data_IF_364781672564
#
_entry.id   IF_364781672564
#
_cell.length_a   1.000
_cell.length_b   1.000
_cell.length_c   1.000
_cell.angle_alpha   90.00
_cell.angle_beta   90.00
_cell.angle_gamma   90.00
#
_symmetry.space_group_name_H-M   'P 1'
#
loop_
_entity.id
_entity.type
_entity.pdbx_description
1 polymer ?
#
# COMPACT_ATOMS: atom_id res chain seq x y z
N UNK A 1 21.42 -12.10 -4.78
CA UNK A 1 21.77 -13.68 -4.03
C UNK A 1 23.29 -13.75 -3.91
N UNK A 2 23.53 -14.65 -3.55
CA UNK A 2 24.92 -15.67 -3.43
C UNK A 2 23.71 -17.34 -4.05
N UNK A 3 24.09 -17.99 -5.32
CA UNK A 3 23.53 -19.71 -5.54
C UNK A 3 23.68 -20.20 -4.08
N UNK A 4 24.20 -20.21 -3.39
CA UNK A 4 24.34 -21.09 -2.48
C UNK A 4 22.98 -20.67 -1.44
N UNK A 5 22.47 -19.25 -1.45
CA UNK A 5 21.15 -19.13 -0.51
C UNK A 5 20.08 -18.80 -1.15
N UNK A 6 20.21 -19.12 -2.59
CA UNK A 6 19.16 -19.46 -3.13
C UNK A 6 18.40 -20.54 -3.26
N UNK A 7 19.54 -21.43 -3.14
CA UNK A 7 19.63 -22.97 -3.19
C UNK A 7 19.24 -23.62 -1.76
N UNK A 8 19.50 -23.12 -0.28
CA UNK A 8 19.26 -22.99 0.67
C UNK A 8 18.14 -22.89 1.02
N UNK A 9 17.41 -21.74 0.38
CA UNK A 9 15.85 -21.32 0.64
C UNK A 9 15.14 -22.07 0.33
N UNK A 10 15.09 -22.18 -1.38
CA UNK A 10 14.56 -23.13 -2.49
C UNK A 10 14.20 -24.72 -1.43
N UNK A 11 15.21 -25.25 -0.61
CA UNK A 11 15.30 -26.22 -0.30
C UNK A 11 14.12 -26.19 0.95
N UNK A 12 14.57 -25.74 1.40
CA UNK A 12 14.00 -24.70 3.40
C UNK A 12 12.33 -25.17 3.09
N UNK A 13 11.95 -24.20 1.93
CA UNK A 13 10.59 -23.96 1.58
C UNK A 13 10.01 -25.15 1.17
N UNK A 14 10.25 -25.64 0.02
CA UNK A 14 10.14 -27.16 -0.34
C UNK A 14 9.71 -28.33 0.42
N UNK A 15 10.89 -28.10 1.75
CA UNK A 15 10.86 -29.27 2.69
C UNK A 15 9.51 -29.09 3.58
N UNK A 16 9.08 -27.44 3.69
CA UNK A 16 8.29 -27.08 4.68
C UNK A 16 6.89 -27.19 3.50
N UNK A 17 7.06 -27.58 2.65
CA UNK A 17 5.78 -27.04 1.35
C UNK A 17 4.67 -25.63 1.71
N UNK A 18 5.91 -24.74 1.78
CA UNK A 18 5.11 -23.46 1.70
C UNK A 18 5.27 -22.54 0.23
N UNK A 19 4.21 -22.11 -0.44
CA UNK A 19 3.99 -21.91 -1.58
C UNK A 19 5.04 -20.71 -2.06
N UNK A 20 5.41 -21.14 -3.28
CA UNK A 20 6.97 -20.06 -3.91
C UNK A 20 7.09 -20.58 -5.64
N UNK A 21 7.50 -19.18 -5.94
CA UNK A 21 7.50 -19.10 -7.33
C UNK A 21 9.28 -18.35 -7.11
N UNK A 22 9.90 -18.75 -8.10
CA UNK A 22 11.57 -17.89 -8.44
C UNK A 22 11.31 -17.19 -9.27
N UNK A 23 12.09 -15.70 -9.93
CA UNK A 23 11.95 -14.84 -10.95
C UNK A 23 10.87 -13.99 -11.27
N UNK A 24 9.72 -14.34 -10.46
CA UNK A 24 8.38 -13.82 -10.53
C UNK A 24 9.06 -12.30 -11.11
N UNK A 25 8.12 -11.86 -11.94
CA UNK A 25 8.08 -10.52 -12.46
C UNK A 25 7.15 -9.72 -11.55
N UNK A 26 7.56 -8.79 -10.85
CA UNK A 26 7.02 -7.74 -9.62
C UNK A 26 6.17 -6.52 -10.76
N UNK A 27 5.88 -6.69 -12.02
CA UNK A 27 5.32 -5.31 -12.61
C UNK A 27 3.79 -5.65 -12.66
N UNK A 28 3.37 -6.83 -12.74
CA UNK A 28 1.74 -7.17 -12.91
C UNK A 28 0.89 -7.09 -11.41
N UNK A 29 2.08 -7.32 -10.37
CA UNK A 29 1.89 -7.06 -8.84
C UNK A 29 1.66 -5.85 -8.37
N UNK A 30 2.14 -4.32 -9.15
CA UNK A 30 1.67 -3.01 -8.51
C UNK A 30 0.57 -2.34 -9.47
N UNK A 31 -0.02 -1.57 -9.13
CA UNK A 31 -0.59 -1.12 -9.60
C UNK A 31 0.23 -0.18 -10.95
N UNK A 32 1.49 0.81 -10.61
CA UNK A 32 2.24 1.25 -11.42
C UNK A 32 2.73 -0.05 -13.17
N UNK A 33 2.82 -1.35 -12.48
CA UNK A 33 2.86 -2.08 -13.69
C UNK A 33 4.74 -2.05 -14.04
N UNK A 34 5.21 -1.31 -13.14
CA UNK A 34 7.05 -1.42 -12.95
C UNK A 34 7.85 -2.33 -12.50
N UNK A 35 8.58 -2.61 -12.43
CA UNK A 35 9.43 -3.68 -11.58
C UNK A 35 10.28 -5.49 -12.31
N UNK A 36 10.97 -5.77 -12.43
CA UNK A 36 11.53 -6.73 -12.09
C UNK A 36 11.17 -7.92 -11.68
N UNK A 37 12.23 -9.02 -11.85
CA UNK A 37 12.23 -10.01 -11.20
C UNK A 37 12.00 -10.13 -9.54
N UNK A 38 11.48 -10.70 -9.02
CA UNK A 38 11.83 -11.24 -7.48
C UNK A 38 12.39 -12.67 -7.71
N UNK A 39 13.61 -12.19 -6.45
CA UNK A 39 14.69 -13.87 -6.48
C UNK A 39 13.48 -15.09 -5.83
N UNK A 40 12.69 -14.49 -5.16
CA UNK A 40 11.27 -15.93 -4.78
C UNK A 40 10.21 -14.59 -3.96
N UNK A 41 9.21 -15.62 -4.31
CA UNK A 41 7.48 -14.49 -4.77
C UNK A 41 6.90 -15.68 -3.76
N UNK A 42 6.72 -15.27 -2.59
CA UNK A 42 6.41 -16.09 -1.55
C UNK A 42 4.92 -15.97 -1.56
N UNK A 43 3.60 -16.83 -1.28
CA UNK A 43 2.65 -17.04 -1.23
C UNK A 43 1.78 -17.47 0.22
N UNK A 44 1.99 -17.06 1.31
CA UNK A 44 1.02 -17.88 2.41
C UNK A 44 -0.29 -17.60 2.82
N UNK A 45 -0.71 -18.03 2.87
CA UNK A 45 -1.88 -18.57 2.74
C UNK A 45 -2.77 -18.12 4.62
N UNK A 46 -2.02 -18.19 5.74
CA UNK A 46 -2.10 -18.17 6.66
C UNK A 46 -0.68 -17.43 7.48
N UNK A 47 -1.45 -17.06 8.78
CA UNK A 47 -0.35 -16.44 9.65
C UNK A 47 1.01 -17.42 10.10
N UNK A 48 0.64 -18.93 9.89
CA UNK A 48 1.73 -19.89 10.35
C UNK A 48 2.45 -20.14 8.77
N UNK A 49 2.14 -19.84 8.16
CA UNK A 49 2.76 -20.27 6.67
C UNK A 49 3.71 -18.96 6.59
N UNK A 50 2.92 -18.01 6.79
CA UNK A 50 3.66 -16.40 7.19
C UNK A 50 4.90 -16.10 7.99
N UNK A 51 4.61 -16.97 9.26
CA UNK A 51 5.90 -16.78 10.69
C UNK A 51 7.11 -17.99 9.72
N UNK A 52 6.81 -19.19 9.19
CA UNK A 52 7.95 -20.20 8.88
C UNK A 52 8.31 -19.57 7.65
N UNK A 53 7.68 -18.81 7.25
CA UNK A 53 8.44 -18.21 5.33
C UNK A 53 9.11 -17.04 6.10
N UNK A 54 8.83 -15.88 6.99
CA UNK A 54 9.68 -14.87 7.54
C UNK A 54 11.01 -15.54 8.25
N UNK A 55 10.72 -16.98 8.77
CA UNK A 55 11.89 -17.23 9.77
C UNK A 55 13.11 -18.07 8.99
N UNK A 56 12.39 -18.84 7.66
CA UNK A 56 13.26 -19.12 6.83
C UNK A 56 14.29 -18.22 6.10
N UNK A 57 13.52 -17.10 5.59
CA UNK A 57 14.29 -16.41 4.92
C UNK A 57 15.21 -15.25 5.61
N UNK A 58 15.09 -15.53 7.45
CA UNK A 58 15.84 -14.92 8.29
C UNK A 58 17.06 -15.62 8.72
N UNK A 59 16.48 -17.02 8.57
CA UNK A 59 17.95 -18.52 9.00
C UNK A 59 18.27 -18.42 7.73
N UNK A 60 18.25 -17.96 6.39
CA UNK A 60 19.29 -17.94 5.19
C UNK A 60 19.66 -16.34 5.14
N UNK A 61 19.73 -15.41 5.56
CA UNK A 61 20.24 -13.90 5.11
C UNK A 61 19.59 -13.35 4.27
N UNK A 62 18.13 -13.75 4.19
CA UNK A 62 17.24 -13.33 2.60
C UNK A 62 16.48 -12.18 3.09
N UNK A 63 16.82 -10.76 2.54
CA UNK A 63 16.16 -9.50 2.25
C UNK A 63 14.24 -10.06 1.86
N UNK A 64 13.37 -9.44 2.94
CA UNK A 64 12.22 -9.43 2.49
C UNK A 64 11.52 -8.33 2.24
N UNK A 65 10.59 -8.22 1.14
CA UNK A 65 9.69 -7.39 1.07
C UNK A 65 8.14 -7.95 1.48
N UNK A 66 7.29 -7.12 2.37
CA UNK A 66 5.96 -7.10 2.18
C UNK A 66 5.16 -6.40 1.29
N UNK A 67 4.43 -7.08 0.20
CA UNK A 67 3.59 -6.59 -0.67
C UNK A 67 2.09 -6.82 -0.42
N UNK A 68 1.45 -5.91 -0.23
CA UNK A 68 -0.41 -5.89 -0.37
C UNK A 68 -0.66 -5.97 -1.52
N UNK A 69 -1.04 -4.60 -2.35
CA UNK A 69 -1.36 -4.44 -3.63
C UNK A 69 -1.03 -3.74 -4.66
N UNK A 70 0.62 -3.42 -3.80
CA UNK A 70 1.44 -2.89 -4.73
C UNK A 70 0.88 -1.78 -5.14
N UNK A 71 0.20 -0.76 -4.61
CA UNK A 71 -0.63 0.61 -4.79
C UNK A 71 0.20 1.90 -4.58
N UNK A 72 1.37 1.77 -4.01
CA UNK A 72 2.54 2.91 -3.77
C UNK A 72 3.43 2.30 -3.40
N UNK A 73 3.68 1.50 -4.47
CA UNK A 73 5.70 0.67 -4.49
C UNK A 73 5.75 0.98 -5.77
N UNK A 74 6.98 1.26 -5.88
CA UNK A 74 7.93 1.19 -7.33
C UNK A 74 8.99 0.11 -7.05
N UNK A 75 9.47 -1.26 -7.70
CA UNK A 75 9.96 -1.68 -7.48
C UNK A 75 11.19 -1.55 -8.72
N UNK A 76 12.28 -1.56 -8.58
CA UNK A 76 13.93 -1.51 -9.57
C UNK A 76 13.61 -2.30 -10.51
N UNK A 77 14.27 -1.78 -12.05
CA UNK A 77 13.93 -2.60 -13.49
C UNK A 77 14.78 -3.82 -13.48
N UNK A 78 15.73 -3.99 -12.06
CA UNK A 78 16.45 -5.21 -11.94
C UNK A 78 15.77 -5.85 -11.38
N UNK A 79 14.91 -5.38 -10.75
CA UNK A 79 14.10 -6.48 -9.81
C UNK A 79 14.39 -6.40 -8.33
N UNK A 80 13.47 -7.12 -7.34
CA UNK A 80 14.28 -7.37 -5.88
C UNK A 80 15.02 -8.70 -5.58
N UNK A 81 16.21 -8.51 -4.94
CA UNK A 81 17.19 -9.59 -4.90
C UNK A 81 16.87 -9.89 -3.53
N UNK A 82 15.78 -10.77 -2.79
CA UNK A 82 15.27 -11.48 -1.86
C UNK A 82 14.25 -12.02 -2.40
N UNK A 83 13.26 -11.91 -1.44
CA UNK A 83 11.47 -12.48 -1.14
C UNK A 83 10.86 -11.31 -0.86
N UNK A 84 9.96 -11.69 -2.25
CA UNK A 84 8.70 -10.50 -2.26
C UNK A 84 7.51 -11.35 -1.31
N UNK A 85 6.86 -11.24 -0.30
CA UNK A 85 5.59 -11.89 0.40
C UNK A 85 4.60 -11.36 -0.06
N UNK A 86 3.34 -12.13 -1.07
CA UNK A 86 2.38 -12.12 -1.33
C UNK A 86 1.17 -11.44 0.08
N UNK A 87 0.99 -10.62 0.38
CA UNK A 87 0.25 -10.60 1.87
C UNK A 87 -1.06 -10.53 1.12
N UNK A 88 -1.87 -10.84 0.16
CA UNK A 88 -3.23 -10.97 -0.05
C UNK A 88 -3.60 -12.09 -0.24
N UNK A 89 -3.11 -13.40 0.69
CA UNK A 89 -3.43 -14.45 0.91
C UNK A 89 -4.50 -14.71 2.27
N UNK A 90 -3.70 -13.42 3.11
CA UNK A 90 -4.04 -13.37 4.48
C UNK A 90 -5.35 -12.31 4.62
N UNK A 91 -6.66 -12.56 3.74
CA UNK A 91 -7.88 -12.05 3.30
C UNK A 91 -8.95 -12.20 3.85
N UNK A 92 -8.94 -12.66 5.08
CA UNK A 92 -10.25 -13.00 5.73
C UNK A 92 -10.74 -11.97 6.69
N UNK A 93 -12.52 -11.84 7.04
CA UNK A 93 -12.89 -10.67 7.56
C UNK A 93 -14.19 -11.78 8.50
N UNK A 94 -14.01 -11.07 9.62
CA UNK A 94 -15.33 -11.25 10.87
C UNK A 94 -15.74 -10.18 11.41
N UNK A 95 -16.80 -10.05 11.63
CA UNK A 95 -17.87 -8.98 12.38
C UNK A 95 -18.38 -9.83 13.24
N UNK A 96 -18.02 -8.68 14.59
CA UNK A 96 -19.12 -8.73 15.57
C UNK A 96 -19.42 -7.64 15.76
N UNK A 97 -20.67 -7.80 16.80
CA UNK A 97 -21.67 -6.32 17.53
C UNK A 97 -20.74 -6.17 18.87
N UNK A 98 -20.38 -4.86 18.67
CA UNK A 98 -19.97 -4.26 19.84
C UNK A 98 -20.89 -3.65 20.90
N UNK A 99 -22.11 -2.72 20.57
CA UNK A 99 -23.38 -2.64 21.32
C UNK A 99 -23.87 -2.79 20.48
N UNK A 100 -25.66 -1.87 20.86
CA UNK A 100 -26.82 -1.65 20.13
C UNK A 100 -25.91 -0.89 18.32
N UNK A 101 -25.63 0.13 18.59
CA UNK A 101 -25.18 1.26 17.80
C UNK A 101 -23.75 1.10 16.97
N UNK A 102 -22.75 0.16 17.31
CA UNK A 102 -21.32 0.16 16.57
C UNK A 102 -21.13 -1.79 16.48
N UNK A 103 -20.15 -1.98 15.43
CA UNK A 103 -19.74 -3.10 14.96
C UNK A 103 -18.77 -3.15 14.82
N UNK A 104 -17.71 -3.79 15.27
CA UNK A 104 -15.96 -4.37 15.28
C UNK A 104 -16.46 -5.39 13.61
N UNK A 105 -15.61 -4.59 13.04
CA UNK A 105 -15.06 -5.81 11.76
C UNK A 105 -13.37 -6.02 12.42
N UNK A 106 -12.77 -6.85 11.67
CA UNK A 106 -11.58 -7.64 11.82
C UNK A 106 -11.30 -7.97 10.56
N UNK A 107 -10.15 -7.69 9.85
CA UNK A 107 -10.07 -7.61 8.46
C UNK A 107 -8.37 -8.11 8.24
N UNK A 108 -8.19 -8.82 7.39
CA UNK A 108 -6.85 -9.41 7.36
C UNK A 108 -5.93 -8.53 6.75
N UNK A 109 -4.88 -8.30 6.65
CA UNK A 109 -3.82 -7.68 5.79
C UNK A 109 -3.93 -7.48 4.58
N UNK A 110 -4.18 -9.05 3.89
CA UNK A 110 -4.52 -8.88 2.57
C UNK A 110 -5.54 -8.04 2.29
N UNK A 111 -6.61 -8.70 3.06
CA UNK A 111 -8.24 -7.73 2.49
C UNK A 111 -8.46 -6.41 1.94
N UNK A 112 -8.54 -6.21 0.63
CA UNK A 112 -8.75 -5.07 -0.10
C UNK A 112 -9.55 -3.68 0.82
N UNK A 113 -9.36 -3.00 1.09
CA UNK A 113 -9.97 -1.63 1.59
C UNK A 113 -11.34 -1.74 0.63
N UNK A 114 -11.54 -1.91 -0.73
CA UNK A 114 -12.64 -1.80 -1.48
C UNK A 114 -13.50 -2.90 -1.07
N UNK A 115 -13.65 -3.98 -0.83
CA UNK A 115 -13.95 -5.37 0.02
C UNK A 115 -14.94 -5.45 1.11
N UNK A 116 -14.01 -4.35 2.26
CA UNK A 116 -13.77 -3.85 3.47
C UNK A 116 -14.99 -2.98 3.45
N UNK A 117 -14.89 -1.86 2.51
CA UNK A 117 -16.23 -1.05 2.87
C UNK A 117 -17.36 -1.52 1.61
N UNK A 118 -17.55 -2.18 1.13
CA UNK A 118 -18.55 -3.02 0.08
C UNK A 118 -19.08 -4.02 1.40
N UNK A 119 -18.29 -4.67 2.03
CA UNK A 119 -18.75 -5.39 3.24
C UNK A 119 -19.91 -3.92 4.73
N UNK A 120 -18.85 -3.26 5.23
CA UNK A 120 -19.53 -2.37 5.72
C UNK A 120 -20.97 -2.07 5.11
N UNK A 121 -20.81 -1.31 4.44
CA UNK A 121 -21.92 -0.81 3.44
C UNK A 121 -23.18 -1.96 3.29
N UNK A 122 -23.20 -3.36 3.22
CA UNK A 122 -23.71 -4.20 2.87
C UNK A 122 -24.58 -4.31 4.83
N UNK A 123 -23.45 -4.33 5.56
CA UNK A 123 -24.09 -3.99 6.99
C UNK A 123 -24.57 -3.02 7.46
N UNK A 124 -24.84 -1.34 7.02
CA UNK A 124 -25.16 -0.72 6.87
C UNK A 124 -24.32 0.13 7.97
N UNK A 125 -23.05 0.16 8.20
CA UNK A 125 -22.15 0.36 8.39
C UNK A 125 -21.63 1.96 7.59
N UNK A 126 -21.38 2.78 8.78
CA UNK A 126 -20.52 4.50 8.63
C UNK A 126 -19.67 4.23 9.00
N UNK A 127 -18.25 5.29 8.70
CA UNK A 127 -17.11 5.57 8.58
C UNK A 127 -15.77 4.94 8.22
N UNK A 128 -16.63 4.35 6.89
CA UNK A 128 -15.66 3.77 5.52
C UNK A 128 -15.24 4.43 4.43
N UNK A 129 -16.72 5.29 4.60
CA UNK A 129 -16.82 5.43 2.79
C UNK A 129 -15.35 6.38 2.05
N UNK A 130 -14.41 7.24 2.85
CA UNK A 130 -13.81 7.68 2.33
C UNK A 130 -12.46 6.60 1.53
N UNK A 131 -12.54 5.39 2.29
CA UNK A 131 -12.01 4.57 1.50
C UNK A 131 -12.10 3.77 0.59
N UNK A 132 -13.13 3.92 -0.18
CA UNK A 132 -13.54 2.84 -0.70
C UNK A 132 -13.17 2.88 -2.67
N UNK A 133 -12.40 4.18 -2.60
CA UNK A 133 -11.35 4.07 -3.62
C UNK A 133 -10.40 3.83 -3.86
N UNK A 134 -9.71 3.57 -2.53
CA UNK A 134 -8.11 3.46 -2.13
C UNK A 134 -8.03 1.82 -2.75
N UNK A 135 -6.79 2.26 -3.78
CA UNK A 135 -6.44 0.70 -3.88
C UNK A 135 -5.66 -0.39 -3.29
N UNK A 136 -5.45 0.07 -1.99
CA UNK A 136 -4.45 -0.94 -0.87
C UNK A 136 -5.41 -2.07 -0.50
N UNK A 137 -4.34 -2.93 0.21
CA UNK A 137 -5.08 -3.40 1.33
C UNK A 137 -4.92 -2.87 2.68
N UNK A 138 -6.17 -3.96 3.48
CA UNK A 138 -5.80 -3.36 4.79
C UNK A 138 -4.26 -3.10 5.58
N UNK A 139 -3.60 -4.03 5.33
CA UNK A 139 -2.24 -3.88 5.70
C UNK A 139 -1.53 -3.20 5.49
N UNK A 140 -1.37 -2.57 4.11
CA UNK A 140 -1.23 -1.42 3.72
C UNK A 140 -1.56 -0.17 3.87
N UNK A 141 -2.96 -0.05 4.26
CA UNK A 141 -3.50 0.97 4.79
C UNK A 141 -3.12 1.34 6.16
N UNK A 142 -3.25 0.21 6.53
CA UNK A 142 -2.43 0.45 8.30
C UNK A 142 -1.02 1.05 8.22
N UNK A 143 -0.30 0.55 7.60
CA UNK A 143 1.23 0.71 7.35
C UNK A 143 1.37 2.62 6.90
N UNK A 144 0.38 2.96 5.84
CA UNK A 144 0.38 4.45 5.27
C UNK A 144 -0.68 5.08 6.56
N UNK A 145 -1.67 4.66 7.73
CA UNK A 145 -2.66 5.20 7.61
C UNK A 145 -3.09 5.99 6.78
N UNK A 146 -3.24 5.19 5.81
CA UNK A 146 -4.25 5.80 4.20
C UNK A 146 -5.64 6.59 4.75
N UNK A 147 -5.58 7.94 4.02
CA UNK A 147 -6.59 8.69 3.68
C UNK A 147 -6.81 9.22 2.62
N UNK A 148 -8.31 9.87 2.63
CA UNK A 148 -8.81 10.30 1.53
C UNK A 148 -10.06 11.37 2.17
N UNK A 149 -10.62 12.71 1.39
CA UNK A 149 -11.90 13.44 1.39
C UNK A 149 -11.88 13.88 2.96
N UNK A 150 -10.75 14.07 3.77
CA UNK A 150 -10.45 14.96 5.09
C UNK A 150 -10.67 13.46 6.57
N UNK A 151 -10.65 12.26 5.83
CA UNK A 151 -10.61 10.92 7.03
C UNK A 151 -9.71 10.25 6.49
N UNK A 152 -9.14 9.28 7.66
CA UNK A 152 -8.05 8.83 8.15
C UNK A 152 -8.18 7.13 8.11
N UNK A 153 -7.59 6.30 8.56
CA UNK A 153 -7.74 4.83 8.68
C UNK A 153 -7.73 4.81 10.48
N UNK A 154 -7.11 5.77 11.21
CA UNK A 154 -7.07 5.87 12.35
C UNK A 154 -8.16 6.64 13.21
N UNK A 155 -9.28 6.76 12.16
CA UNK A 155 -10.48 7.37 12.40
C UNK A 155 -11.42 6.50 12.62
N UNK A 156 -11.50 4.93 12.48
CA UNK A 156 -12.01 4.12 12.61
C UNK A 156 -11.33 3.43 13.06
N UNK A 157 -10.02 3.36 13.38
CA UNK A 157 -9.51 1.72 13.71
C UNK A 157 -8.97 1.44 15.48
N UNK A 158 -9.50 0.38 15.80
CA UNK A 158 -9.79 -0.04 17.19
C UNK A 158 -8.32 -0.33 17.91
N UNK A 159 -7.47 -1.68 16.78
CA UNK A 159 -6.36 -2.28 16.96
C UNK A 159 -5.69 -2.88 15.52
N UNK A 160 -4.46 -3.54 16.11
CA UNK A 160 -3.74 -4.13 15.08
C UNK A 160 -3.10 -5.61 15.39
N UNK A 161 -3.22 -6.52 15.03
CA UNK A 161 -2.68 -7.83 15.21
C UNK A 161 -1.32 -8.15 14.30
N UNK A 162 -0.33 -7.87 14.37
CA UNK A 162 1.26 -8.10 14.19
C UNK A 162 2.00 -9.03 14.51
N UNK A 163 2.70 -9.62 13.98
CA UNK A 163 3.98 -10.51 14.13
C UNK A 163 5.36 -9.38 14.66
N UNK A 164 5.52 -8.98 15.34
CA UNK A 164 6.60 -8.31 16.07
C UNK A 164 8.42 -9.44 15.30
N UNK A 165 9.43 -8.58 15.89
CA UNK A 165 10.78 -8.44 15.16
C UNK A 165 11.34 -10.08 15.40
N UNK A 166 10.58 -10.97 16.84
CA UNK A 166 11.14 -12.21 17.16
C UNK A 166 9.88 -12.92 16.85
N UNK A 167 8.99 -12.69 15.58
CA UNK A 167 7.93 -13.55 15.16
C UNK A 167 7.12 -14.06 16.27
N UNK A 168 6.59 -13.20 17.22
CA UNK A 168 5.77 -13.05 18.05
C UNK A 168 4.34 -12.35 17.57
N UNK A 169 3.22 -12.88 18.24
CA UNK A 169 1.83 -12.47 18.01
C UNK A 169 2.02 -11.39 18.86
N UNK A 170 1.57 -10.04 18.56
CA UNK A 170 1.61 -9.22 19.11
C UNK A 170 0.25 -8.37 18.65
N UNK A 171 -0.76 -7.45 19.47
CA UNK A 171 -1.93 -6.57 19.28
C UNK A 171 -1.91 -5.35 20.13
N UNK A 172 -1.65 -4.28 18.99
CA UNK A 172 -1.45 -2.81 20.07
C UNK A 172 -3.10 -2.62 19.76
N UNK A 173 -3.29 -1.66 20.73
CA UNK A 173 -4.63 -0.17 20.00
C UNK A 173 -4.35 0.33 19.19
N UNK A 174 -4.79 0.85 18.38
CA UNK A 174 -4.65 2.31 17.48
C UNK A 174 -4.22 3.76 18.18
N UNK A 175 -3.79 3.84 19.72
CA UNK A 175 -3.48 4.98 19.96
C UNK A 175 -2.16 4.89 20.14
N UNK A 176 -1.69 3.25 20.49
CA UNK A 176 -0.34 2.90 20.51
C UNK A 176 0.69 2.99 19.37
N UNK A 177 -0.07 3.10 17.76
CA UNK A 177 0.53 3.06 16.75
C UNK A 177 1.05 4.06 15.83
N UNK A 178 1.57 5.28 16.77
CA UNK A 178 2.05 6.44 16.28
C UNK A 178 1.69 7.10 15.08
N UNK A 179 0.04 7.32 15.01
CA UNK A 179 -0.43 6.79 13.11
C UNK A 179 -0.54 8.72 13.01
N UNK A 180 0.41 8.68 11.93
CA UNK A 180 0.09 10.31 11.11
C UNK A 180 0.13 10.84 10.01
N UNK A 181 0.31 11.59 9.39
CA UNK A 181 0.03 11.74 7.99
C UNK A 181 0.76 11.09 7.47
N UNK A 182 0.14 9.91 6.42
CA UNK A 182 0.91 8.80 5.56
C UNK A 182 2.31 7.91 6.69
N UNK A 183 1.93 8.15 7.99
CA UNK A 183 3.11 7.41 8.95
C UNK A 183 2.28 6.51 9.91
N UNK A 184 3.02 5.42 10.21
CA UNK A 184 2.45 4.64 11.57
C UNK A 184 4.14 4.19 12.23
N UNK A 185 3.81 3.39 13.47
CA UNK A 185 4.43 2.81 13.77
C UNK A 185 5.70 1.71 13.53
N UNK A 186 5.18 0.94 12.12
CA UNK A 186 5.05 -0.02 11.14
C UNK A 186 6.14 0.43 10.56
N UNK A 187 6.43 1.56 9.87
CA UNK A 187 7.32 2.18 9.17
C UNK A 187 8.70 2.61 9.97
N UNK A 188 8.40 2.73 11.15
CA UNK A 188 9.68 3.02 12.36
C UNK A 188 10.37 1.31 12.56
N UNK A 189 9.56 0.18 12.59
CA UNK A 189 9.86 -0.68 12.26
C UNK A 189 9.59 -2.08 11.51
N UNK A 190 10.51 -1.59 10.19
CA UNK A 190 10.36 -2.32 9.13
C UNK A 190 10.36 -3.77 9.35
N UNK A 191 10.68 -4.52 10.31
CA UNK A 191 10.60 -6.17 10.75
C UNK A 191 9.43 -6.48 11.01
N UNK A 192 8.21 -5.46 11.31
CA UNK A 192 7.25 -5.79 11.77
C UNK A 192 6.26 -6.18 10.67
N UNK A 193 5.24 -7.46 11.02
CA UNK A 193 4.43 -8.24 9.68
C UNK A 193 3.15 -7.79 10.39
N UNK A 194 2.22 -6.96 9.72
CA UNK A 194 0.90 -6.56 9.94
C UNK A 194 -0.03 -7.95 9.37
N UNK A 195 -1.32 -8.77 10.47
CA UNK A 195 -1.82 -9.43 10.21
C UNK A 195 -2.94 -9.64 10.00
N UNK A 196 -3.37 -8.40 10.38
CA UNK A 196 -4.99 -8.18 10.84
C UNK A 196 -5.04 -6.64 11.31
N UNK A 197 -6.07 -6.03 11.03
CA UNK A 197 -6.62 -5.12 11.83
C UNK A 197 -7.94 -4.54 12.31
N UNK A 198 -8.36 -4.45 13.33
CA UNK A 198 -10.27 -4.21 13.79
C UNK A 198 -10.42 -2.55 13.80
N UNK A 199 -11.71 -2.59 12.77
CA UNK A 199 -12.38 -1.18 12.57
C UNK A 199 -13.25 -1.12 13.67
N UNK A 200 -13.81 -0.23 14.44
CA UNK A 200 -14.96 -0.20 14.67
C UNK A 200 -16.11 0.83 13.86
N UNK A 201 -16.88 0.82 13.84
CA UNK A 201 -17.98 1.52 12.42
C UNK A 201 -19.16 1.85 13.06
N UNK A 202 -20.26 2.57 13.37
CA UNK A 202 -21.40 2.57 13.65
C UNK A 202 -22.50 2.44 12.70
N UNK A 203 -23.69 2.13 13.11
CA UNK A 203 -24.82 2.13 12.82
C UNK A 203 -25.35 2.96 11.59
N UNK A 204 -25.74 2.95 10.46
CA UNK A 204 -26.21 4.07 9.98
C UNK A 204 -27.39 3.83 8.74
N UNK A 205 -27.33 4.22 7.89
CA UNK A 205 -28.39 4.44 6.86
C UNK A 205 -27.87 3.62 5.57
N UNK A 206 -27.73 2.69 5.02
CA UNK A 206 -27.54 2.00 4.46
C UNK A 206 -27.47 2.47 2.69
N UNK A 207 -28.21 3.37 2.64
CA UNK A 207 -28.58 3.85 1.34
C UNK A 207 -27.61 4.97 1.37
N UNK A 208 -27.62 6.30 2.42
CA UNK A 208 -27.19 7.26 2.70
C UNK A 208 -25.63 6.94 2.55
N UNK A 209 -25.39 5.48 3.06
CA UNK A 209 -23.13 5.14 3.04
C UNK A 209 -23.24 4.91 1.93
N UNK A 210 -24.10 4.41 0.99
CA UNK A 210 -24.22 3.78 -0.46
C UNK A 210 -23.60 4.84 -1.69
N UNK A 211 -24.98 6.05 -1.14
CA UNK A 211 -24.57 7.05 -2.20
C UNK A 211 -23.62 7.74 -1.59
N UNK A 212 -23.04 8.25 -0.43
CA UNK A 212 -22.12 8.69 -0.08
C UNK A 212 -20.89 7.67 -0.99
N UNK A 213 -20.12 6.50 -0.24
CA UNK A 213 -19.46 6.24 -1.93
C UNK A 213 -19.59 6.14 -3.19
N UNK A 214 -20.73 6.12 -3.54
CA UNK A 214 -20.51 6.53 -4.84
C UNK A 214 -19.99 7.54 -5.16
N UNK A 215 -21.07 8.88 -4.42
CA UNK A 215 -20.45 10.44 -4.75
C UNK A 215 -18.77 10.72 -4.76
N UNK A 216 -18.19 9.75 -3.28
CA UNK A 216 -16.74 10.08 -3.42
C UNK A 216 -15.90 9.37 -4.47
N UNK A 217 -16.35 7.93 -5.19
CA UNK A 217 -16.20 7.53 -6.52
C UNK A 217 -15.61 7.84 -7.89
N UNK A 218 -17.22 8.91 -7.59
CA UNK A 218 -17.25 9.91 -8.92
C UNK A 218 -16.93 10.66 -8.71
N UNK A 219 -16.00 11.69 -7.67
CA UNK A 219 -15.27 12.99 -7.78
C UNK A 219 -13.74 12.18 -8.05
N UNK A 220 -13.47 10.96 -7.91
CA UNK A 220 -12.14 10.00 -7.75
C UNK A 220 -11.75 10.13 -9.38
N UNK A 221 -12.90 9.15 -10.19
CA UNK A 221 -12.96 8.94 -11.48
C UNK A 221 -12.65 10.61 -12.35
N UNK A 222 -13.25 11.75 -11.81
CA UNK A 222 -13.15 13.08 -12.86
C UNK A 222 -11.98 13.34 -12.43
N UNK A 223 -11.59 13.17 -11.54
CA UNK A 223 -9.80 14.00 -10.93
C UNK A 223 -8.57 13.11 -10.92
N UNK A 224 -8.63 11.86 -11.04
CA UNK A 224 -7.44 11.21 -10.98
C UNK A 224 -7.68 10.49 -12.10
N UNK A 225 -5.93 9.76 -12.79
CA UNK A 225 -6.26 9.44 -13.76
C UNK A 225 -5.71 7.75 -14.37
N UNK A 226 -7.19 7.07 -13.64
CA UNK A 226 -7.47 6.06 -13.24
C UNK A 226 -7.25 4.84 -14.26
N UNK A 227 -7.41 5.66 -15.71
CA UNK A 227 -7.12 4.63 -16.97
C UNK A 227 -5.61 4.76 -17.58
N UNK A 228 -4.78 4.90 -16.24
CA UNK A 228 -3.29 4.63 -16.63
C UNK A 228 -2.87 4.65 -15.64
N UNK A 229 -1.57 3.08 -15.40
CA UNK A 229 -1.28 2.60 -14.38
C UNK A 229 -0.53 3.54 -13.68
N UNK A 230 -0.48 3.76 -12.36
CA UNK A 230 0.04 4.85 -10.93
C UNK A 230 0.45 4.28 -9.81
N UNK A 231 1.00 4.86 -8.95
CA UNK A 231 0.98 4.53 -7.64
C UNK A 231 0.52 5.33 -6.66
N UNK A 232 -0.72 5.83 -7.56
CA UNK A 232 -1.92 7.58 -6.61
C UNK A 232 -1.14 8.60 -6.68
N UNK A 233 -1.05 9.28 -5.49
CA UNK A 233 -0.32 10.51 -5.19
C UNK A 233 1.24 10.75 -4.99
N UNK A 234 2.10 10.63 -6.16
CA UNK A 234 3.79 10.63 -5.87
C UNK A 234 4.35 11.18 -4.69
N UNK A 235 3.86 13.06 -5.02
CA UNK A 235 4.71 13.66 -3.37
C UNK A 235 3.55 13.66 -2.67
N UNK A 236 4.36 13.64 -1.25
CA UNK A 236 3.37 13.92 -0.25
C UNK A 236 2.97 15.15 -0.12
N UNK A 237 1.59 15.90 0.43
CA UNK A 237 1.22 16.84 0.73
C UNK A 237 2.62 17.44 1.39
N UNK A 238 3.31 19.04 0.78
CA UNK A 238 3.94 19.86 1.72
C UNK A 238 3.05 20.61 2.72
N UNK A 239 3.60 21.12 3.70
CA UNK A 239 2.70 22.23 4.99
C UNK A 239 2.62 23.77 4.29
N UNK A 240 0.96 23.44 4.50
CA UNK A 240 0.77 24.92 3.72
C UNK A 240 0.35 25.08 2.28
N UNK A 241 0.72 24.06 1.19
CA UNK A 241 0.43 23.78 0.19
C UNK A 241 -0.27 22.40 -0.52
N UNK A 242 -0.13 22.57 -2.10
CA UNK A 242 -0.87 21.24 -2.47
C UNK A 242 -0.03 20.39 -3.10
N UNK A 243 0.81 19.53 -3.45
CA UNK A 243 2.00 19.11 -4.43
C UNK A 243 1.40 19.09 -5.79
N UNK A 244 0.31 18.66 -6.08
CA UNK A 244 -0.40 18.67 -7.32
C UNK A 244 -0.43 19.90 -8.18
N UNK A 245 -0.70 21.14 -7.31
CA UNK A 245 -0.94 22.59 -7.45
C UNK A 245 0.19 23.07 -7.98
N UNK A 246 0.99 22.68 -6.85
CA UNK A 246 2.76 23.56 -7.10
C UNK A 246 3.29 23.09 -8.07
N UNK A 247 3.42 21.56 -8.58
CA UNK A 247 3.64 21.47 -9.77
C UNK A 247 2.92 21.46 -11.13
N UNK A 248 1.86 22.44 -11.46
CA UNK A 248 1.15 22.26 -12.29
C UNK A 248 0.92 23.89 -12.34
N UNK A 249 1.28 24.60 -11.45
CA UNK A 249 2.01 26.36 -11.88
C UNK A 249 3.24 26.78 -11.72
N UNK A 250 4.01 25.36 -11.32
CA UNK A 250 5.16 25.68 -13.06
C UNK A 250 5.82 24.77 -13.88
N UNK A 251 4.25 25.04 -14.46
CA UNK A 251 4.34 24.17 -15.59
C UNK A 251 4.53 22.82 -16.35
N UNK A 252 4.71 22.07 -14.95
CA UNK A 252 4.63 21.05 -15.43
C UNK A 252 4.44 19.62 -15.82
N UNK A 253 2.64 19.87 -16.02
CA UNK A 253 1.68 19.60 -16.43
C UNK A 253 2.06 18.41 -18.01
N UNK A 254 1.83 17.11 -18.06
CA UNK A 254 2.35 16.42 -19.04
C UNK A 254 3.88 16.77 -19.24
N UNK A 255 4.79 16.79 -18.23
CA UNK A 255 6.15 16.62 -18.39
C UNK A 255 6.52 14.80 -18.12
N UNK A 256 7.36 14.90 -18.85
CA UNK A 256 7.70 13.49 -19.18
C UNK A 256 9.36 13.39 -19.46
N UNK A 257 9.46 11.46 -18.97
CA UNK A 257 10.69 11.32 -18.79
C UNK A 257 10.67 9.85 -19.40
N UNK A 258 11.44 9.60 -20.45
CA UNK A 258 11.27 8.24 -21.08
C UNK A 258 9.60 7.88 -21.06
N UNK A 259 9.07 6.63 -20.50
CA UNK A 259 8.05 6.39 -20.39
C UNK A 259 7.01 6.73 -19.38
N UNK A 260 7.96 7.79 -18.37
CA UNK A 260 6.72 8.03 -16.92
C UNK A 260 6.36 9.74 -17.55
N UNK A 261 5.36 10.11 -17.24
CA UNK A 261 4.59 10.99 -17.12
C UNK A 261 4.06 11.67 -15.93
N UNK A 262 3.83 13.50 -15.68
CA UNK A 262 3.00 14.04 -14.71
C UNK A 262 2.01 13.83 -15.65
N UNK A 263 0.65 13.50 -15.28
CA UNK A 263 -0.83 13.20 -15.55
C UNK A 263 -1.19 14.66 -16.03
N UNK A 264 -1.38 14.87 -16.97
CA UNK A 264 -2.59 16.05 -17.62
C UNK A 264 -3.45 16.09 -16.89
N UNK A 265 -4.24 14.95 -16.30
CA UNK A 265 -5.55 15.29 -15.43
C UNK A 265 -5.14 15.50 -14.15
N UNK A 266 -4.07 15.30 -13.47
CA UNK A 266 -3.89 15.69 -12.04
C UNK A 266 -2.15 15.79 -11.88
N UNK A 267 -1.67 17.26 -11.78
CA UNK A 267 -0.03 16.98 -11.68
C UNK A 267 0.13 16.28 -10.54
N UNK A 268 -0.39 15.78 -9.64
CA UNK A 268 -0.21 15.19 -8.30
C UNK A 268 0.44 13.51 -8.34
N UNK A 269 -0.04 13.40 -10.17
CA UNK A 269 0.33 11.63 -10.48
C UNK A 269 1.78 11.97 -11.30
N UNK A 270 2.30 10.81 -11.38
CA UNK A 270 2.73 9.99 -12.12
C UNK A 270 2.26 9.18 -12.83
N UNK A 271 1.95 8.92 -14.03
CA UNK A 271 1.59 7.91 -14.81
C UNK A 271 2.59 7.27 -15.78
N UNK A 272 2.59 6.13 -16.04
CA UNK A 272 2.97 5.11 -16.87
C UNK A 272 2.30 5.11 -18.15
N UNK A 273 2.90 5.74 -19.43
CA UNK A 273 2.26 6.02 -20.49
C UNK A 273 2.66 4.79 -21.45
N UNK A 274 3.04 3.70 -21.28
CA UNK A 274 3.94 2.52 -21.59
C UNK A 274 4.84 2.22 -21.78
N UNK A 275 5.79 1.26 -21.37
CA UNK A 275 7.23 0.47 -20.98
C UNK A 275 8.09 1.74 -20.25
N UNK A 276 7.10 3.11 -19.21
CA UNK A 276 7.53 3.30 -17.88
C UNK A 276 8.53 2.76 -17.58
N UNK A 277 10.08 2.61 -16.79
CA UNK A 277 11.07 2.09 -15.79
C UNK A 277 11.05 2.64 -14.69
N UNK A 278 11.29 2.24 -13.67
CA UNK A 278 11.89 2.86 -12.44
C UNK A 278 12.81 3.78 -12.18
N UNK A 279 13.79 3.49 -13.69
CA UNK A 279 14.46 4.50 -13.42
C UNK A 279 14.24 6.40 -13.95
N UNK A 280 13.04 6.07 -15.20
CA UNK A 280 12.17 6.78 -15.92
C UNK A 280 11.09 7.61 -14.74
N UNK A 281 10.80 7.19 -13.97
CA UNK A 281 9.95 7.66 -12.54
C UNK A 281 10.84 8.39 -11.60
N UNK A 282 12.27 7.77 -10.99
CA UNK A 282 12.85 8.31 -10.39
C UNK A 282 13.94 9.51 -11.18
N UNK A 283 14.43 9.76 -12.03
CA UNK A 283 14.34 11.06 -13.31
C UNK A 283 13.33 11.88 -13.17
N UNK A 284 12.15 11.53 -13.79
CA UNK A 284 11.25 12.72 -13.51
C UNK A 284 10.59 13.37 -12.26
N UNK A 285 11.09 12.35 -11.20
CA UNK A 285 10.43 12.79 -9.75
C UNK A 285 11.54 13.70 -9.46
N UNK A 286 12.66 13.10 -9.53
CA UNK A 286 13.48 14.54 -9.31
C UNK A 286 13.84 15.48 -10.08
N UNK A 287 13.79 15.88 -11.37
CA UNK A 287 13.87 16.55 -11.97
C UNK A 287 12.27 17.58 -11.68
N UNK A 288 11.13 16.95 -10.98
CA UNK A 288 10.15 17.84 -10.86
C UNK A 288 10.13 18.46 -9.49
N UNK A 289 11.18 17.67 -8.56
CA UNK A 289 11.62 18.50 -7.05
C UNK A 289 12.21 19.74 -7.31
N UNK A 290 13.45 19.44 -8.00
CA UNK A 290 14.38 20.88 -8.53
C UNK A 290 13.77 22.05 -8.88
N UNK A 291 12.55 21.27 -9.74
CA UNK A 291 11.95 22.55 -10.62
C UNK A 291 10.98 23.21 -9.94
N UNK A 292 10.46 22.32 -8.94
CA UNK A 292 9.55 23.36 -7.87
C UNK A 292 10.26 24.05 -6.86
N UNK A 293 10.93 23.34 -6.29
CA UNK A 293 12.10 23.73 -5.47
C UNK A 293 12.29 25.74 -5.71
N UNK A 294 12.88 25.30 -6.84
CA UNK A 294 13.99 26.74 -7.55
C UNK A 294 12.75 27.27 -7.83
N UNK A 295 11.74 26.97 -8.03
CA UNK A 295 10.70 28.14 -8.45
C UNK A 295 10.01 28.67 -7.33
N UNK A 296 9.66 27.67 -6.10
CA UNK A 296 8.73 28.31 -5.09
C UNK A 296 9.13 28.03 -3.89
N UNK A 297 10.60 27.19 -4.13
CA UNK A 297 10.94 27.44 -2.18
C UNK A 297 10.48 26.10 -1.89
N UNK A 298 9.41 25.67 -2.01
CA UNK A 298 8.87 24.14 -1.60
C UNK A 298 9.77 22.95 -1.97
N UNK A 299 10.10 22.09 -1.02
CA UNK A 299 10.89 20.73 -1.19
C UNK A 299 9.43 19.71 -1.34
N UNK A 300 9.70 19.18 -2.46
CA UNK A 300 8.45 18.08 -2.81
C UNK A 300 9.30 16.29 -2.08
N UNK A 301 8.61 16.00 -1.34
CA UNK A 301 9.00 14.38 -0.67
C UNK A 301 8.25 13.50 -1.36
N UNK A 302 8.80 12.64 -1.75
CA UNK A 302 8.10 11.28 -2.75
C UNK A 302 7.11 10.73 -1.22
N UNK A 303 6.01 10.57 -1.79
CA UNK A 303 5.01 9.67 -0.72
C UNK A 303 5.51 8.17 -1.25
N UNK A 304 5.81 8.06 -3.15
CA UNK A 304 5.86 6.59 -3.54
C UNK A 304 6.90 5.97 -2.80
N UNK A 305 7.17 4.70 -2.40
CA UNK A 305 8.21 3.50 -1.57
C UNK A 305 9.02 3.56 -3.40
N UNK A 306 9.74 3.56 -3.25
CA UNK A 306 11.04 3.14 -4.09
C UNK A 306 12.06 1.68 -3.65
N UNK A 307 11.69 0.79 -3.99
CA UNK A 307 12.31 -1.04 -3.89
C UNK A 307 13.48 -1.18 -4.69
N UNK A 308 14.65 -1.22 -3.94
CA UNK A 308 15.49 -2.06 -4.92
C UNK A 308 16.41 -3.19 -4.05
#
# INVERSE_FOLDING_TARGET
MQEQTITALRAALTAQQLPFAQGEPLAPHTTFKIGGPAAFWCTPRDAEQLRRTLQLCRENGVRVYLLGNGSNTLFDDAGFDGAVIDMRGLSGMEGSDLDADAVRITAGAGQTLGRLCSKAQTLGLTGLEFACGIPGTVGGAVYMNAGAYGSELKDVLESVTFLDSDLQLRTLPAADLAMGYRTSIFEQNPDWCILSATVVLHRGDGAAVLARMQELLGKRRDKQPLEWPSAGSTFKRPQGAFAGKLIEDCGLRGFTVGGAQISEKHCGFVINRGGATCADVVALTEQVRQIVETKTGFVLEREIRVVK
#
